data_IF_574427613091
#
_entry.id   IF_574427613091
#
_cell.length_a   1.000
_cell.length_b   1.000
_cell.length_c   1.000
_cell.angle_alpha   90.00
_cell.angle_beta   90.00
_cell.angle_gamma   90.00
#
_symmetry.space_group_name_H-M   'P 1'
#
loop_
_entity.id
_entity.type
_entity.pdbx_description
1 polymer ?
#
# COMPACT_ATOMS: atom_id res chain seq x y z
N UNK A 1 -31.78 -24.09 25.69
CA UNK A 1 -30.89 -22.98 26.68
C UNK A 1 -30.03 -23.49 26.83
N UNK A 2 -29.91 -25.11 27.54
CA UNK A 2 -28.55 -25.78 28.29
C UNK A 2 -27.69 -26.13 27.21
N UNK A 3 -28.22 -26.46 26.10
CA UNK A 3 -27.23 -26.98 24.78
C UNK A 3 -26.40 -25.95 24.18
N UNK A 4 -27.02 -24.42 24.07
CA UNK A 4 -26.01 -22.87 24.03
C UNK A 4 -24.95 -23.03 24.34
N UNK A 5 -25.30 -23.17 25.61
CA UNK A 5 -24.38 -22.89 26.88
C UNK A 5 -22.96 -23.97 27.02
N UNK A 6 -24.12 -25.10 26.60
CA UNK A 6 -22.55 -26.11 26.82
C UNK A 6 -21.58 -26.02 25.53
N UNK A 7 -22.18 -25.54 24.12
CA UNK A 7 -22.00 -25.53 22.87
C UNK A 7 -20.37 -24.82 23.43
N UNK A 8 -20.14 -23.10 23.82
CA UNK A 8 -19.51 -22.13 24.45
C UNK A 8 -18.37 -22.60 25.24
N UNK A 9 -18.67 -23.72 26.10
CA UNK A 9 -17.59 -24.15 27.29
C UNK A 9 -16.65 -24.85 26.40
N UNK A 10 -16.65 -25.49 25.33
CA UNK A 10 -16.29 -26.46 24.38
C UNK A 10 -15.53 -25.57 23.47
N UNK A 11 -15.74 -24.52 23.02
CA UNK A 11 -14.53 -24.04 22.34
C UNK A 11 -13.33 -23.33 22.71
N UNK A 12 -12.39 -23.21 22.55
CA UNK A 12 -11.02 -22.47 22.90
C UNK A 12 -11.33 -21.29 23.16
N UNK A 13 -11.39 -21.10 24.51
CA UNK A 13 -11.62 -19.59 25.22
C UNK A 13 -10.88 -18.79 24.36
N UNK A 14 -9.35 -18.64 24.12
CA UNK A 14 -8.38 -18.11 23.56
C UNK A 14 -8.19 -17.93 22.29
N UNK A 15 -9.15 -18.02 21.46
CA UNK A 15 -9.02 -18.05 19.77
C UNK A 15 -9.98 -17.29 19.10
N UNK A 16 -11.18 -16.86 20.06
CA UNK A 16 -12.35 -16.18 19.20
C UNK A 16 -12.56 -14.63 19.97
N UNK A 17 -12.13 -14.62 21.06
CA UNK A 17 -12.19 -13.52 21.74
C UNK A 17 -11.34 -12.46 22.43
N UNK A 18 -9.98 -13.06 21.75
CA UNK A 18 -8.47 -12.10 22.91
C UNK A 18 -8.31 -11.43 21.22
N UNK A 19 -8.81 -9.68 22.20
CA UNK A 19 -8.97 -9.17 20.90
C UNK A 19 -7.40 -8.25 21.79
N UNK A 20 -6.46 -8.45 22.66
CA UNK A 20 -5.33 -8.12 23.25
C UNK A 20 -4.83 -6.97 21.89
N UNK A 21 -3.92 -6.51 22.04
CA UNK A 21 -2.94 -5.55 21.45
C UNK A 21 -2.01 -6.25 20.64
N UNK A 22 -1.71 -7.62 20.70
CA UNK A 22 -0.93 -8.37 20.07
C UNK A 22 -1.68 -9.34 19.35
N UNK A 23 -2.74 -9.11 19.43
CA UNK A 23 -3.74 -10.17 18.61
C UNK A 23 -3.70 -9.60 17.14
N UNK A 24 -4.06 -11.21 16.07
CA UNK A 24 -3.82 -10.51 14.70
C UNK A 24 -4.75 -10.27 14.36
N UNK A 25 -5.92 -10.14 14.48
CA UNK A 25 -7.37 -9.40 14.41
C UNK A 25 -7.07 -7.94 14.31
N UNK A 26 -6.60 -7.34 15.76
CA UNK A 26 -6.38 -5.90 15.72
C UNK A 26 -5.78 -5.34 14.61
N UNK A 27 -4.21 -6.00 14.46
CA UNK A 27 -3.99 -5.57 13.23
C UNK A 27 -4.17 -5.32 11.89
N UNK A 28 -5.16 -6.36 11.96
CA UNK A 28 -6.52 -6.34 10.43
C UNK A 28 -7.14 -5.34 10.37
N UNK A 29 -8.15 -4.77 12.06
CA UNK A 29 -8.48 -3.72 12.03
C UNK A 29 -7.92 -2.28 11.90
N UNK A 30 -6.62 -2.57 12.38
CA UNK A 30 -6.03 -1.14 12.38
C UNK A 30 -5.49 -0.80 10.67
N UNK A 31 -5.31 -1.99 9.75
CA UNK A 31 -4.90 -1.65 8.81
C UNK A 31 -5.75 -1.40 7.86
N UNK A 32 -7.18 -1.71 8.51
CA UNK A 32 -8.63 -1.34 7.39
C UNK A 32 -8.73 0.18 8.16
N UNK A 33 -8.15 0.62 9.33
CA UNK A 33 -8.86 1.89 9.99
C UNK A 33 -7.62 3.03 9.01
N UNK A 34 -6.53 2.73 8.85
CA UNK A 34 -5.57 3.13 8.37
C UNK A 34 -6.31 3.92 6.48
N UNK A 35 -6.18 2.29 5.77
CA UNK A 35 -6.56 2.59 4.41
C UNK A 35 -7.91 3.31 4.03
N UNK A 36 -8.55 2.84 4.96
CA UNK A 36 -10.05 3.85 4.50
C UNK A 36 -9.49 5.41 5.06
N UNK A 37 -9.06 5.77 6.10
CA UNK A 37 -8.48 7.33 6.57
C UNK A 37 -7.88 8.01 5.25
N UNK A 38 -7.37 6.70 4.45
CA UNK A 38 -6.19 7.53 3.63
C UNK A 38 -7.17 7.56 2.59
N UNK A 39 -7.84 6.93 2.07
CA UNK A 39 -8.55 7.13 0.76
C UNK A 39 -9.24 8.48 1.02
N UNK A 40 -9.81 8.48 2.19
CA UNK A 40 -11.11 9.52 2.32
C UNK A 40 -10.48 10.91 2.18
N UNK A 41 -8.46 11.00 2.82
CA UNK A 41 -8.05 12.16 2.35
C UNK A 41 -7.26 12.23 1.18
N UNK A 42 -7.25 11.00 0.25
CA UNK A 42 -6.89 11.11 -0.90
C UNK A 42 -8.46 11.93 -2.23
N UNK A 43 -9.54 11.23 -1.36
CA UNK A 43 -10.82 12.01 -2.00
C UNK A 43 -10.93 13.23 -1.99
N UNK A 44 -10.38 13.88 -0.23
CA UNK A 44 -10.53 15.24 -0.34
C UNK A 44 -9.59 16.26 -0.86
N UNK A 45 -8.43 15.74 -1.25
CA UNK A 45 -7.04 16.04 -1.85
C UNK A 45 -7.15 16.46 -2.92
N UNK A 46 -7.25 15.36 -4.17
CA UNK A 46 -7.61 15.23 -5.32
C UNK A 46 -8.84 15.62 -5.87
N UNK A 47 -9.47 16.37 -7.26
CA UNK A 47 -10.67 16.20 -7.82
C UNK A 47 -11.15 15.13 -8.58
N UNK A 48 -12.24 15.12 -9.22
CA UNK A 48 -12.53 14.13 -10.20
C UNK A 48 -11.89 13.97 -11.10
N UNK A 49 -11.30 15.09 -11.73
CA UNK A 49 -10.42 15.29 -13.19
C UNK A 49 -8.65 15.25 -12.84
N UNK A 50 -8.10 15.18 -11.11
CA UNK A 50 -6.68 15.28 -11.12
C UNK A 50 -6.95 13.45 -10.03
N UNK A 51 -7.98 13.05 -9.71
CA UNK A 51 -7.44 11.83 -8.85
C UNK A 51 -6.86 11.00 -9.59
N UNK A 52 -5.63 10.41 -8.99
CA UNK A 52 -4.46 9.41 -9.66
C UNK A 52 -5.10 8.13 -9.12
N UNK A 53 -4.76 7.07 -9.87
CA UNK A 53 -4.56 5.87 -9.92
C UNK A 53 -3.61 5.26 -9.02
N UNK A 54 -3.84 4.81 -7.60
CA UNK A 54 -3.20 4.41 -6.83
C UNK A 54 -2.70 2.44 -6.98
N UNK A 55 -1.63 2.58 -6.74
CA UNK A 55 -1.18 0.99 -6.52
C UNK A 55 -1.11 0.74 -4.58
N UNK A 56 -1.81 -0.85 -4.90
CA UNK A 56 -1.68 -0.74 -3.26
C UNK A 56 -1.49 -2.08 -2.87
N UNK A 57 -0.89 -2.56 -1.65
CA UNK A 57 -0.84 -4.09 -1.31
C UNK A 57 -1.88 -4.81 -0.65
N UNK A 58 -2.56 -4.03 0.20
CA UNK A 58 -3.73 -3.96 0.89
C UNK A 58 -4.62 -3.59 0.09
N UNK A 59 -5.74 -3.71 -0.82
CA UNK A 59 -6.34 -3.11 -1.65
C UNK A 59 -7.94 -3.04 -0.81
N UNK A 60 -8.13 -3.72 0.04
CA UNK A 60 -9.30 -4.15 0.84
C UNK A 60 -10.29 -2.88 1.28
N UNK A 61 -9.08 -1.98 2.20
CA UNK A 61 -10.34 -0.96 2.62
C UNK A 61 -10.52 0.12 1.83
N UNK A 62 -9.43 0.75 1.51
CA UNK A 62 -9.15 1.56 0.40
C UNK A 62 -9.54 1.96 -0.80
N UNK A 63 -9.54 0.60 -1.60
CA UNK A 63 -10.77 -0.10 -2.86
C UNK A 63 -12.23 0.26 -2.14
N UNK A 64 -12.78 0.72 -0.91
CA UNK A 64 -14.09 0.96 -0.47
C UNK A 64 -14.55 2.25 -0.60
N UNK A 65 -13.64 2.95 -0.22
CA UNK A 65 -14.09 4.30 0.14
C UNK A 65 -13.42 5.69 -0.88
N UNK A 66 -11.81 5.20 -1.69
CA UNK A 66 -11.06 5.79 -2.49
C UNK A 66 -11.91 5.75 -3.74
N UNK A 67 -12.53 6.94 -4.64
CA UNK A 67 -13.12 7.37 -5.58
C UNK A 67 -12.31 6.76 -7.15
N UNK A 68 -11.22 7.03 -6.75
CA UNK A 68 -10.20 6.89 -8.12
C UNK A 68 -9.49 5.56 -7.89
N UNK A 69 -9.60 4.97 -9.52
CA UNK A 69 -8.89 3.76 -9.17
C UNK A 69 -7.44 2.96 -8.70
N UNK A 70 -8.08 1.94 -7.98
CA UNK A 70 -6.92 1.36 -7.27
C UNK A 70 -6.74 -0.15 -7.85
N UNK A 71 -5.13 -0.79 -8.03
CA UNK A 71 -4.82 -1.14 -8.75
C UNK A 71 -4.49 -2.23 -7.29
N UNK A 72 -4.54 -3.20 -7.24
CA UNK A 72 -4.62 -4.29 -6.44
C UNK A 72 -3.52 -5.31 -6.67
N UNK A 73 -1.95 -4.95 -5.85
CA UNK A 73 -0.87 -5.64 -6.54
C UNK A 73 -0.66 -6.80 -5.97
N UNK A 74 -1.48 -7.48 -5.14
CA UNK A 74 -1.26 -8.50 -4.95
C UNK A 74 -2.56 -9.92 -5.48
N UNK A 75 -3.60 -9.10 -6.44
CA UNK A 75 -4.40 -9.98 -7.45
C UNK A 75 -5.77 -10.46 -6.97
N UNK A 76 -6.29 -10.08 -5.77
CA UNK A 76 -7.20 -10.51 -5.13
C UNK A 76 -8.18 -9.68 -5.91
N UNK A 77 -8.40 -8.62 -6.52
CA UNK A 77 -9.23 -7.76 -7.53
C UNK A 77 -8.63 -7.37 -8.22
N UNK A 78 -7.19 -8.14 -8.88
CA UNK A 78 -7.08 -7.48 -9.95
C UNK A 78 -6.73 -9.02 -10.99
N UNK A 79 -7.46 -9.35 -11.83
CA UNK A 79 -7.14 -9.92 -12.54
C UNK A 79 -6.27 -10.15 -13.87
N UNK A 80 -5.86 -9.24 -14.22
CA UNK A 80 -4.48 -9.07 -14.92
C UNK A 80 -3.29 -9.90 -13.81
N UNK A 81 -3.12 -9.48 -12.63
CA UNK A 81 -2.10 -9.67 -11.56
C UNK A 81 -2.03 -11.09 -11.30
N UNK A 82 -3.67 -11.66 -10.89
CA UNK A 82 -4.26 -13.13 -10.80
C UNK A 82 -3.37 -13.90 -11.36
N UNK A 83 -3.73 -13.58 -12.45
CA UNK A 83 -3.15 -14.80 -13.94
C UNK A 83 -2.22 -14.49 -14.78
N UNK A 84 -1.13 -13.56 -14.49
CA UNK A 84 -0.24 -13.20 -14.28
C UNK A 84 0.68 -14.53 -14.84
N UNK A 85 1.45 -14.66 -15.81
CA UNK A 85 2.52 -16.04 -15.81
C UNK A 85 4.12 -15.28 -15.13
N UNK A 86 4.50 -16.46 -14.24
CA UNK A 86 5.83 -16.33 -13.37
C UNK A 86 6.55 -16.61 -12.60
N UNK A 87 6.84 -16.61 -12.07
CA UNK A 87 7.89 -16.69 -10.34
C UNK A 87 6.04 -16.68 -9.24
N UNK A 88 5.92 -17.55 -8.88
CA UNK A 88 4.64 -17.53 -7.58
C UNK A 88 5.43 -17.82 -6.09
N UNK A 89 6.82 -17.85 -6.45
CA UNK A 89 7.71 -18.29 -4.99
C UNK A 89 7.13 -16.91 -4.15
N UNK A 90 7.25 -16.79 -2.87
CA UNK A 90 7.14 -16.17 -1.66
C UNK A 90 6.02 -16.46 -0.44
N UNK A 91 5.62 -15.02 -0.03
CA UNK A 91 5.08 -15.31 1.12
C UNK A 91 3.76 -15.88 0.82
N UNK A 92 3.04 -16.93 1.44
CA UNK A 92 1.55 -17.60 1.27
C UNK A 92 0.87 -16.77 1.62
N UNK A 93 -0.05 -16.65 0.14
CA UNK A 93 -1.50 -15.59 -0.24
C UNK A 93 -0.88 -14.21 -0.94
N UNK A 94 0.57 -13.87 -0.92
CA UNK A 94 0.93 -12.94 -1.43
C UNK A 94 2.19 -12.87 -2.44
N UNK A 95 2.04 -14.34 -2.91
CA UNK A 95 2.62 -14.16 -4.31
C UNK A 95 2.21 -14.06 -5.75
N UNK A 96 1.13 -13.38 -5.99
CA UNK A 96 0.57 -13.09 -7.26
C UNK A 96 1.41 -11.85 -7.80
N UNK A 97 2.00 -10.87 -6.98
CA UNK A 97 2.78 -9.75 -7.68
C UNK A 97 3.47 -10.16 -8.83
N UNK A 98 3.44 -9.31 -10.28
CA UNK A 98 4.17 -9.63 -10.89
C UNK A 98 4.41 -8.11 -11.61
N UNK A 99 5.73 -7.61 -11.61
CA UNK A 99 6.26 -6.82 -11.61
C UNK A 99 6.29 -5.82 -13.75
N UNK A 100 6.29 -6.85 -14.44
CA UNK A 100 5.84 -6.31 -15.65
C UNK A 100 4.20 -6.16 -16.03
N UNK A 101 3.00 -6.79 -14.99
CA UNK A 101 1.83 -6.30 -15.23
C UNK A 101 1.86 -4.90 -14.50
N UNK A 102 2.32 -4.97 -13.17
CA UNK A 102 2.14 -3.46 -12.57
C UNK A 102 3.01 -2.14 -13.39
N UNK A 103 4.43 -2.19 -13.96
CA UNK A 103 4.77 -1.74 -15.12
C UNK A 103 3.59 -1.35 -16.42
N UNK A 104 3.10 -2.13 -16.63
CA UNK A 104 2.07 -2.06 -17.69
C UNK A 104 0.74 -1.26 -17.08
N UNK A 105 0.16 -1.82 -16.34
CA UNK A 105 -0.99 -0.92 -15.12
C UNK A 105 -1.02 0.58 -15.18
N UNK A 106 0.73 0.97 -14.50
CA UNK A 106 1.27 2.03 -14.75
C UNK A 106 0.84 3.07 -13.49
N UNK A 107 0.62 2.84 -12.10
CA UNK A 107 -0.43 3.98 -11.44
C UNK A 107 0.32 5.20 -11.33
N UNK A 108 -0.27 6.04 -11.43
CA UNK A 108 0.50 7.51 -11.32
C UNK A 108 1.26 7.36 -9.35
N UNK A 109 0.74 6.73 -8.33
CA UNK A 109 1.10 6.87 -7.13
C UNK A 109 0.80 5.15 -6.58
N UNK A 110 2.28 4.56 -6.22
CA UNK A 110 2.47 3.55 -5.51
C UNK A 110 2.63 3.57 -3.81
N UNK A 111 1.92 2.46 -3.36
CA UNK A 111 1.97 2.94 -2.04
C UNK A 111 1.99 4.04 -1.57
N UNK A 112 0.81 4.97 -1.25
CA UNK A 112 0.19 6.29 -0.95
C UNK A 112 0.54 5.90 0.69
N UNK A 113 0.90 6.54 1.90
CA UNK A 113 0.56 6.80 2.90
C UNK A 113 1.24 8.32 3.28
N UNK A 114 0.28 8.57 4.38
CA UNK A 114 0.32 10.02 5.24
C UNK A 114 1.88 10.17 6.00
N UNK A 115 2.63 10.68 5.67
CA UNK A 115 4.17 10.99 6.45
C UNK A 115 3.83 12.74 7.31
N UNK A 116 4.29 12.51 8.09
CA UNK A 116 4.81 13.65 8.92
C UNK A 116 5.99 14.93 7.71
N UNK A 117 7.01 14.23 7.66
CA UNK A 117 7.90 15.14 7.03
C UNK A 117 8.88 14.25 5.93
N UNK A 118 9.19 15.16 5.30
CA UNK A 118 10.17 14.49 4.43
C UNK A 118 11.43 13.79 4.81
N UNK A 119 11.80 14.01 5.87
CA UNK A 119 12.74 13.40 6.71
C UNK A 119 12.79 12.23 6.75
N UNK A 120 11.44 12.06 7.46
CA UNK A 120 10.89 10.95 8.03
C UNK A 120 10.96 10.17 6.89
N UNK A 121 10.55 10.39 5.78
CA UNK A 121 9.99 9.15 4.41
C UNK A 121 12.03 8.86 4.11
N UNK A 122 12.96 9.96 3.89
CA UNK A 122 14.01 9.49 3.22
C UNK A 122 14.83 8.17 4.70
N UNK A 123 14.54 9.01 5.72
CA UNK A 123 15.12 8.12 6.69
C UNK A 123 14.75 6.73 6.16
N UNK A 124 13.46 6.46 6.32
CA UNK A 124 12.52 5.57 6.62
C UNK A 124 13.30 4.93 5.30
N UNK A 125 13.62 5.04 4.17
CA UNK A 125 13.71 4.72 2.70
C UNK A 125 15.30 4.33 3.25
N UNK A 126 16.17 4.97 3.97
CA UNK A 126 17.53 4.71 3.83
C UNK A 126 17.44 3.19 4.54
N UNK A 127 17.10 3.41 5.70
CA UNK A 127 16.61 1.90 6.97
C UNK A 127 16.66 1.21 5.78
N UNK A 128 15.25 1.22 5.08
CA UNK A 128 14.66 0.06 3.93
C UNK A 128 15.99 -0.59 3.16
N UNK A 129 16.85 0.29 2.33
CA UNK A 129 17.19 -0.15 1.68
C UNK A 129 18.60 -0.73 2.29
N UNK A 130 19.25 -0.32 3.56
CA UNK A 130 20.37 -1.06 4.19
C UNK A 130 19.92 -1.87 5.02
N UNK A 131 18.41 -2.57 5.08
CA UNK A 131 18.20 -3.44 5.59
C UNK A 131 16.84 -4.45 4.44
N UNK A 132 17.19 -4.01 3.11
CA UNK A 132 16.25 -5.13 2.14
C UNK A 132 15.58 -6.23 2.60
N UNK A 133 16.77 -7.18 2.85
CA UNK A 133 16.03 -8.78 2.87
C UNK A 133 15.82 -8.73 4.03
N UNK A 134 15.11 -8.29 5.11
CA UNK A 134 14.14 -8.43 6.60
C UNK A 134 12.73 -7.74 6.23
N UNK A 135 12.77 -6.86 5.43
CA UNK A 135 11.60 -6.14 5.01
C UNK A 135 10.23 -6.92 4.70
N UNK A 136 9.13 -7.26 5.39
CA UNK A 136 7.93 -8.39 5.09
C UNK A 136 7.64 -7.74 3.74
N UNK A 137 7.77 -6.36 3.11
CA UNK A 137 7.36 -5.61 1.54
C UNK A 137 7.96 -6.55 0.81
N UNK A 138 9.22 -6.37 0.93
CA UNK A 138 10.05 -6.53 -0.38
C UNK A 138 10.30 -8.04 -0.46
N UNK A 139 9.82 -9.27 0.10
CA UNK A 139 9.39 -10.62 -0.17
C UNK A 139 8.30 -10.28 -1.20
N UNK A 140 7.27 -9.55 -0.71
CA UNK A 140 5.92 -9.33 -1.42
C UNK A 140 6.40 -8.85 -3.18
N UNK A 141 7.05 -7.76 -2.95
CA UNK A 141 7.36 -7.26 -4.44
C UNK A 141 8.57 -7.35 -5.14
N UNK A 142 8.96 -8.07 -4.28
CA UNK A 142 10.28 -9.44 -5.51
C UNK A 142 11.01 -8.52 -5.50
N UNK A 143 11.66 -7.25 -4.65
CA UNK A 143 13.10 -6.31 -5.37
C UNK A 143 12.27 -5.64 -6.56
N UNK A 144 11.10 -5.28 -6.42
CA UNK A 144 10.78 -4.29 -7.57
C UNK A 144 11.54 -2.86 -7.35
N UNK A 145 11.87 -2.25 -6.50
CA UNK A 145 12.51 -1.28 -5.54
C UNK A 145 14.04 -1.55 -6.37
N UNK A 146 14.75 -2.39 -6.70
CA UNK A 146 16.79 -2.62 -7.72
C UNK A 146 15.99 -2.89 -8.96
N UNK A 147 14.83 -2.44 -9.66
CA UNK A 147 14.26 -2.88 -10.83
C UNK A 147 14.80 -1.81 -11.47
N UNK A 148 15.35 -1.81 -12.62
CA UNK A 148 15.86 -0.30 -13.33
C UNK A 148 14.41 0.27 -13.92
N UNK A 149 13.82 -0.62 -14.95
CA UNK A 149 12.71 -0.10 -15.16
C UNK A 149 11.65 0.44 -14.44
N UNK A 150 11.93 0.44 -12.80
CA UNK A 150 10.99 1.12 -12.05
C UNK A 150 11.45 2.18 -11.23
N UNK A 151 12.94 2.40 -11.23
CA UNK A 151 13.35 3.32 -10.79
C UNK A 151 13.22 4.39 -12.24
N UNK A 152 13.41 4.38 -13.51
CA UNK A 152 13.54 5.23 -14.50
C UNK A 152 11.92 6.05 -14.55
N UNK A 153 11.03 4.82 -14.10
CA UNK A 153 9.40 5.54 -14.47
C UNK A 153 8.87 5.90 -13.06
N UNK A 154 9.35 5.52 -12.03
CA UNK A 154 8.72 6.15 -10.56
C UNK A 154 10.06 6.97 -9.77
N UNK A 155 9.10 7.69 -8.96
CA UNK A 155 10.55 8.90 -8.04
C UNK A 155 9.34 8.70 -6.87
N UNK A 156 10.91 8.24 -5.82
CA UNK A 156 9.82 8.45 -4.29
C UNK A 156 10.25 9.87 -3.88
N UNK A 157 8.95 10.20 -2.87
CA UNK A 157 8.91 11.37 -2.41
C UNK A 157 7.64 11.51 -1.86
N UNK A 158 7.30 12.65 -1.43
CA UNK A 158 6.23 13.19 -1.08
C UNK A 158 5.63 14.42 -1.82
N UNK A 159 3.75 14.13 -1.60
CA UNK A 159 3.03 15.39 -2.55
C UNK A 159 2.46 16.44 -1.22
N UNK A 160 2.77 17.72 -1.23
CA UNK A 160 1.60 18.53 -0.75
C UNK A 160 0.46 18.25 -0.95
N UNK A 161 -0.45 17.59 0.08
CA UNK A 161 -2.04 17.46 0.03
C UNK A 161 -2.70 18.79 0.79
N UNK A 162 -3.87 18.34 1.45
CA UNK A 162 -4.75 18.88 1.71
C UNK A 162 -4.38 19.43 3.27
N UNK A 163 -4.61 20.55 3.97
CA UNK A 163 -3.99 20.89 5.37
C UNK A 163 -2.81 20.31 5.58
N UNK A 164 -2.21 21.04 4.56
CA UNK A 164 -0.48 20.76 4.43
C UNK A 164 0.15 19.47 5.15
N UNK A 165 -0.49 18.34 5.06
CA UNK A 165 -0.76 16.92 5.01
C UNK A 165 1.01 16.74 4.04
N UNK A 166 1.58 15.92 3.88
CA UNK A 166 2.46 15.05 2.74
C UNK A 166 1.78 13.96 2.71
N UNK A 167 1.63 13.87 1.48
CA UNK A 167 1.61 11.92 0.61
C UNK A 167 2.50 11.57 0.51
N UNK A 168 3.01 10.54 1.17
CA UNK A 168 4.42 9.91 0.98
C UNK A 168 4.24 8.98 -0.14
N UNK A 169 5.06 8.52 -1.23
CA UNK A 169 4.98 7.31 -1.96
C UNK A 169 6.21 7.54 -2.82
N UNK A 170 5.79 6.69 -3.82
CA UNK A 170 6.62 5.88 -5.11
C UNK A 170 5.28 6.89 -6.48
N UNK A 171 6.04 7.72 -6.84
CA UNK A 171 5.16 8.32 -7.67
C UNK A 171 5.59 8.23 -9.43
N UNK A 172 4.71 8.48 -10.02
CA UNK A 172 5.30 8.19 -11.70
C UNK A 172 5.91 9.12 -12.00
N UNK A 173 6.70 9.63 -12.71
CA UNK A 173 7.89 10.96 -13.02
C UNK A 173 7.01 11.93 -13.90
N UNK A 174 6.23 10.91 -14.90
CA UNK A 174 5.12 11.66 -15.92
C UNK A 174 3.64 12.70 -14.97
N UNK A 175 3.44 11.51 -14.13
CA UNK A 175 2.24 12.26 -13.17
C UNK A 175 2.92 13.52 -12.66
N UNK A 176 4.53 13.33 -11.90
CA UNK A 176 4.94 14.97 -11.48
C UNK A 176 4.95 15.84 -12.10
N UNK A 177 5.33 15.45 -13.41
CA UNK A 177 5.22 16.63 -14.61
C UNK A 177 3.82 17.51 -14.54
N UNK A 178 2.96 16.37 -14.68
CA UNK A 178 1.68 17.10 -14.57
C UNK A 178 0.86 18.08 -13.28
N UNK A 179 1.88 17.44 -12.34
CA UNK A 179 1.35 18.01 -10.82
C UNK A 179 1.22 20.04 -10.89
N UNK A 180 0.79 20.56 -11.96
CA UNK A 180 0.13 22.03 -11.70
C UNK A 180 0.05 22.43 -10.63
N UNK A 181 0.98 23.05 -9.82
CA UNK A 181 0.08 24.23 -8.90
C UNK A 181 0.85 23.40 -7.42
N UNK A 182 1.10 22.07 -7.37
CA UNK A 182 1.28 21.35 -6.32
C UNK A 182 2.58 20.88 -6.19
N UNK A 183 3.59 21.23 -4.80
CA UNK A 183 4.08 21.20 -4.41
C UNK A 183 4.89 19.19 -3.93
N UNK A 184 5.86 19.03 -4.87
CA UNK A 184 6.31 17.71 -4.58
C UNK A 184 7.93 17.88 -4.39
N UNK A 185 7.77 17.18 -3.17
CA UNK A 185 9.41 16.88 -2.66
C UNK A 185 9.73 15.16 -2.87
N UNK A 186 10.93 15.53 -3.72
CA UNK A 186 12.01 14.30 -3.96
C UNK A 186 12.61 13.69 -3.02
N UNK A 187 12.52 12.30 -2.58
CA UNK A 187 13.70 11.55 -1.93
C UNK A 187 15.60 11.67 -3.21
N UNK A 188 16.25 12.56 -2.23
CA UNK A 188 17.19 12.54 -2.79
C UNK A 188 18.13 11.65 -2.24
N UNK A 189 18.61 10.48 -2.82
CA UNK A 189 19.70 9.37 -2.54
C UNK A 189 21.10 9.96 -2.61
N UNK A 190 21.32 10.00 -1.46
CA UNK A 190 22.76 10.57 -0.97
C UNK A 190 23.91 9.75 -0.77
#
# INVERSE_FOLDING_TARGET
LILVTGLLLILPRDSWFDIGPSHRIRSEFNIVKRDRALGDILNLSFTDTDRPSIGVVAAGAIALVYDGKVIDMMGLNNLDMAHAEGDRKGRKNHAAFNKDVLLRQSPEILTPFVVESIEILATAHKELLANSKKHPNEDVLKGLRCEQRFLDAYQLGALRILDGKLLGGWFRRDYIESLSGRLFYPVIDS
#
